data_IF_804293078228
#
_entry.id   IF_804293078228
#
_cell.length_a   1.000
_cell.length_b   1.000
_cell.length_c   1.000
_cell.angle_alpha   90.00
_cell.angle_beta   90.00
_cell.angle_gamma   90.00
#
_symmetry.space_group_name_H-M   'P 1'
#
loop_
_entity.id
_entity.type
_entity.pdbx_description
1 polymer ?
#
# COMPACT_ATOMS: atom_id res chain seq x y z
N UNK A 1 -38.35 8.29 -33.81
CA UNK A 1 -37.90 7.29 -32.36
C UNK A 1 -37.05 8.71 -31.12
N UNK A 2 -37.56 9.00 -30.20
CA UNK A 2 -36.77 9.90 -29.59
C UNK A 2 -35.79 9.55 -28.25
N UNK A 3 -34.84 10.25 -28.14
CA UNK A 3 -33.73 9.96 -27.35
C UNK A 3 -34.34 9.44 -26.45
N UNK A 4 -35.42 9.28 -25.81
CA UNK A 4 -35.86 8.47 -24.19
C UNK A 4 -36.21 7.18 -24.55
N UNK A 5 -37.01 6.57 -25.61
CA UNK A 5 -37.10 5.38 -26.50
C UNK A 5 -35.49 4.65 -26.42
N UNK A 6 -34.81 5.46 -27.47
CA UNK A 6 -33.36 4.80 -27.40
C UNK A 6 -32.57 4.36 -25.74
N UNK A 7 -32.55 5.47 -25.18
CA UNK A 7 -32.27 5.15 -23.93
C UNK A 7 -32.73 4.13 -23.13
N UNK A 8 -33.65 4.29 -23.09
CA UNK A 8 -34.52 2.97 -22.52
C UNK A 8 -34.76 1.21 -22.89
N UNK A 9 -34.60 2.03 -24.26
CA UNK A 9 -34.60 0.48 -24.82
C UNK A 9 -32.53 -0.18 -24.68
N UNK A 10 -31.80 0.74 -24.92
CA UNK A 10 -30.62 0.45 -24.24
C UNK A 10 -30.35 -0.27 -23.10
N UNK A 11 -30.62 0.46 -22.25
CA UNK A 11 -30.73 -0.20 -20.64
C UNK A 11 -31.19 -0.96 -20.06
N UNK A 12 -32.41 -0.85 -20.93
CA UNK A 12 -33.20 -2.66 -20.70
C UNK A 12 -32.61 -3.90 -21.36
N UNK A 13 -32.06 -3.47 -22.56
CA UNK A 13 -31.07 -4.50 -23.13
C UNK A 13 -29.86 -5.22 -22.56
N UNK A 14 -29.27 -3.73 -21.81
CA UNK A 14 -27.59 -4.59 -21.26
C UNK A 14 -28.11 -4.62 -19.69
N UNK A 15 -29.30 -4.47 -19.22
CA UNK A 15 -29.85 -5.11 -18.03
C UNK A 15 -30.19 -6.36 -17.87
N UNK A 16 -30.50 -7.13 -19.03
CA UNK A 16 -30.89 -8.38 -19.42
C UNK A 16 -29.34 -8.89 -19.41
N UNK A 17 -28.63 -8.33 -20.38
CA UNK A 17 -27.21 -9.68 -20.43
C UNK A 17 -26.61 -9.15 -19.12
N UNK A 18 -26.45 -8.04 -18.54
CA UNK A 18 -25.56 -8.24 -17.10
C UNK A 18 -26.45 -9.32 -16.21
N UNK A 19 -27.48 -9.60 -16.25
CA UNK A 19 -28.46 -10.41 -15.27
C UNK A 19 -28.32 -11.76 -15.75
N UNK A 20 -27.78 -12.34 -17.06
CA UNK A 20 -27.88 -13.70 -17.66
C UNK A 20 -26.48 -13.94 -17.05
N UNK A 21 -25.10 -13.50 -17.03
CA UNK A 21 -24.14 -13.77 -16.51
C UNK A 21 -23.50 -13.98 -15.37
N UNK A 22 -23.66 -15.29 -15.06
CA UNK A 22 -23.29 -15.31 -13.47
C UNK A 22 -21.59 -14.75 -13.32
N UNK A 23 -20.62 -14.31 -14.50
CA UNK A 23 -19.48 -14.01 -14.32
C UNK A 23 -19.61 -12.61 -14.23
N UNK A 24 -20.55 -11.67 -14.46
CA UNK A 24 -20.76 -10.29 -14.39
C UNK A 24 -21.75 -9.85 -12.89
N UNK A 25 -21.88 -10.77 -12.18
CA UNK A 25 -23.15 -10.38 -10.71
C UNK A 25 -21.89 -9.99 -9.86
N UNK A 26 -20.59 -10.63 -9.92
CA UNK A 26 -19.56 -9.63 -8.99
C UNK A 26 -18.76 -8.78 -9.60
N UNK A 27 -19.10 -7.84 -10.83
CA UNK A 27 -19.13 -6.24 -10.80
C UNK A 27 -20.21 -5.43 -10.56
N UNK A 28 -20.29 -5.37 -9.03
CA UNK A 28 -20.74 -4.76 -8.20
C UNK A 28 -20.11 -2.97 -8.72
N UNK A 29 -21.42 -2.54 -9.29
CA UNK A 29 -21.35 -0.88 -9.17
C UNK A 29 -20.60 -0.11 -8.53
N UNK A 30 -19.26 0.38 -8.53
CA UNK A 30 -18.76 1.83 -8.49
C UNK A 30 -17.61 1.75 -9.16
N UNK A 31 -17.03 2.92 -10.04
CA UNK A 31 -15.80 2.86 -10.25
C UNK A 31 -15.20 3.96 -9.29
N UNK A 32 -14.89 3.72 -8.22
CA UNK A 32 -14.89 3.96 -6.97
C UNK A 32 -13.84 3.14 -6.76
N UNK A 33 -11.95 3.64 -7.34
CA UNK A 33 -10.62 3.21 -6.63
C UNK A 33 -10.32 1.79 -6.28
N UNK A 34 -10.69 0.96 -6.91
CA UNK A 34 -10.43 -0.50 -6.72
C UNK A 34 -8.86 -0.01 -6.35
N UNK A 35 -8.33 0.25 -4.94
CA UNK A 35 -7.38 0.51 -4.04
C UNK A 35 -6.46 -1.21 -4.59
N UNK A 36 -5.37 -1.14 -4.51
CA UNK A 36 -4.16 -2.26 -4.87
C UNK A 36 -4.68 -3.02 -3.61
N UNK A 37 -5.24 -2.30 -2.71
CA UNK A 37 -5.52 -3.47 -1.42
C UNK A 37 -6.25 -4.48 -1.72
N UNK A 38 -7.25 -4.65 -2.71
CA UNK A 38 -8.12 -5.73 -2.97
C UNK A 38 -6.97 -7.11 -3.63
N UNK A 39 -6.36 -6.62 -4.33
CA UNK A 39 -5.13 -7.75 -4.58
C UNK A 39 -4.21 -8.98 -3.47
N UNK A 40 -4.31 -8.10 -2.78
CA UNK A 40 -3.53 -8.40 -1.60
C UNK A 40 -3.97 -9.84 -0.24
N UNK A 41 -5.19 -10.02 -0.74
CA UNK A 41 -5.88 -11.12 0.18
C UNK A 41 -5.35 -12.21 -0.39
N UNK A 42 -4.85 -12.90 -1.26
CA UNK A 42 -4.25 -14.01 -1.50
C UNK A 42 -2.92 -14.14 -0.87
N UNK A 43 -2.17 -12.98 -0.13
CA UNK A 43 -1.17 -13.33 0.33
C UNK A 43 -0.84 -13.23 2.35
N UNK A 44 -1.80 -13.72 2.37
CA UNK A 44 -1.83 -13.37 3.79
C UNK A 44 -1.06 -14.72 4.73
N UNK A 45 -0.81 -15.27 4.06
CA UNK A 45 0.38 -16.11 4.97
C UNK A 45 2.19 -16.30 4.36
N UNK A 46 1.78 -15.00 3.95
CA UNK A 46 3.33 -14.41 3.67
C UNK A 46 3.59 -13.03 3.93
N UNK A 47 2.89 -12.58 4.66
CA UNK A 47 3.29 -11.24 5.20
C UNK A 47 3.68 -10.65 6.65
N UNK A 48 4.81 -10.28 6.64
CA UNK A 48 5.70 -9.83 7.48
C UNK A 48 5.12 -8.40 8.54
N UNK A 49 4.93 -8.64 9.85
CA UNK A 49 4.79 -7.38 10.39
C UNK A 49 5.80 -6.89 10.75
N UNK A 50 6.14 -5.25 10.88
CA UNK A 50 7.19 -4.22 11.04
C UNK A 50 6.61 -3.40 11.62
N UNK A 51 7.15 -3.32 13.14
CA UNK A 51 6.92 -2.13 14.08
C UNK A 51 7.65 -1.29 13.57
N UNK A 52 7.21 0.04 13.87
CA UNK A 52 7.78 1.37 13.17
C UNK A 52 7.78 2.48 14.53
N UNK A 53 9.21 2.80 15.24
CA UNK A 53 8.66 3.68 16.66
C UNK A 53 9.11 5.25 15.32
N UNK A 54 8.19 5.66 15.65
CA UNK A 54 8.12 7.29 15.98
C UNK A 54 8.92 7.99 16.87
N UNK A 55 9.21 9.52 16.33
CA UNK A 55 9.75 10.26 17.52
C UNK A 55 9.00 10.37 18.73
N UNK A 56 7.87 10.53 18.59
CA UNK A 56 6.71 10.36 20.02
C UNK A 56 6.88 9.01 20.47
N UNK A 57 7.83 8.32 20.40
CA UNK A 57 7.85 6.78 20.91
C UNK A 57 6.86 5.93 20.95
N UNK A 58 5.20 6.42 19.99
CA UNK A 58 4.28 5.64 19.65
C UNK A 58 4.54 4.64 18.33
N UNK A 59 4.57 3.68 18.40
CA UNK A 59 4.74 2.19 17.79
C UNK A 59 3.42 2.19 16.76
N UNK A 60 3.63 2.38 15.40
CA UNK A 60 2.78 1.81 14.20
C UNK A 60 2.90 0.63 13.81
N UNK A 61 2.22 -0.58 13.79
CA UNK A 61 2.78 -1.87 13.29
C UNK A 61 2.20 -1.64 11.68
N UNK A 62 2.98 -1.85 10.71
CA UNK A 62 2.69 -2.15 8.86
C UNK A 62 3.21 -3.51 8.89
N UNK A 63 1.62 -4.07 8.16
CA UNK A 63 1.77 -5.35 7.29
C UNK A 63 2.65 -5.23 5.91
N UNK A 64 3.52 -5.73 5.42
CA UNK A 64 3.96 -5.91 3.91
C UNK A 64 4.47 -7.32 3.98
N UNK A 65 4.23 -7.95 2.37
CA UNK A 65 4.39 -8.61 1.81
C UNK A 65 6.40 -9.16 2.21
N UNK A 66 6.02 -10.48 2.36
CA UNK A 66 7.70 -11.07 3.39
C UNK A 66 8.79 -10.69 2.07
N UNK A 67 8.38 -10.81 0.29
CA UNK A 67 9.29 -10.65 -0.52
C UNK A 67 9.66 -8.68 -0.89
N UNK A 68 8.71 -7.97 0.03
CA UNK A 68 8.54 -6.58 -0.43
C UNK A 68 9.75 -6.12 -0.57
N UNK A 69 10.09 -5.04 -1.21
CA UNK A 69 10.56 -4.08 -1.79
C UNK A 69 11.06 -2.93 -0.62
N UNK A 70 12.10 -1.99 -0.40
CA UNK A 70 11.94 -0.58 0.55
C UNK A 70 11.08 0.07 -0.21
N UNK A 71 10.69 -0.18 -1.27
CA UNK A 71 9.73 0.79 -1.97
C UNK A 71 8.11 0.74 -1.60
N UNK A 72 7.89 0.10 -1.24
CA UNK A 72 6.81 -1.30 -0.66
C UNK A 72 6.27 -0.93 0.58
N UNK A 73 7.65 -0.57 1.70
CA UNK A 73 7.57 -0.27 2.77
C UNK A 73 6.79 0.98 2.69
N UNK A 74 7.73 1.52 2.09
CA UNK A 74 7.76 3.60 2.27
C UNK A 74 6.37 3.58 2.10
N UNK A 75 6.08 2.70 1.26
CA UNK A 75 4.06 3.53 0.61
C UNK A 75 3.31 2.87 1.88
N UNK A 76 3.68 1.42 2.53
CA UNK A 76 2.49 1.29 3.50
C UNK A 76 2.29 2.34 4.59
N UNK A 77 3.87 3.02 4.58
CA UNK A 77 3.91 3.57 5.87
C UNK A 77 3.15 5.09 5.39
N UNK A 78 3.58 6.02 4.02
CA UNK A 78 2.51 6.58 3.73
C UNK A 78 0.96 6.69 3.93
N UNK A 79 0.89 5.17 3.27
CA UNK A 79 -0.86 4.81 3.44
C UNK A 79 -1.30 4.74 5.50
N UNK A 80 -0.32 4.29 6.15
CA UNK A 80 -0.67 3.85 7.36
C UNK A 80 -0.80 5.15 8.17
N UNK A 81 -0.28 6.34 8.10
CA UNK A 81 -0.04 7.47 8.60
C UNK A 81 -0.78 8.43 8.32
N UNK A 82 -2.54 8.47 8.13
CA UNK A 82 -3.40 8.85 8.03
C UNK A 82 -3.52 10.62 7.60
N UNK A 83 -2.49 11.46 8.12
CA UNK A 83 -2.14 12.80 8.40
C UNK A 83 -1.84 13.26 6.75
N UNK A 84 -2.77 13.80 5.94
CA UNK A 84 -3.23 14.49 4.73
C UNK A 84 -2.07 15.56 4.50
N UNK A 85 -1.26 16.06 5.85
CA UNK A 85 -0.71 17.36 5.51
C UNK A 85 0.55 16.82 5.48
N UNK A 86 1.30 15.74 5.47
CA UNK A 86 2.48 15.31 5.73
C UNK A 86 3.48 15.31 3.78
N UNK A 87 4.21 16.48 3.94
CA UNK A 87 4.76 15.95 2.41
C UNK A 87 5.68 15.05 2.82
N UNK A 88 5.41 13.29 2.48
CA UNK A 88 6.41 12.47 2.87
C UNK A 88 7.82 12.93 1.86
N UNK A 89 7.43 13.50 0.70
CA UNK A 89 8.85 13.69 -0.09
C UNK A 89 10.33 14.08 0.57
N UNK A 90 9.78 15.27 1.57
CA UNK A 90 10.65 15.70 2.12
C UNK A 90 11.21 15.23 3.49
N UNK A 91 10.31 14.20 3.85
CA UNK A 91 10.17 12.88 4.70
C UNK A 91 11.72 12.26 4.66
N UNK A 92 11.81 11.56 3.35
CA UNK A 92 12.30 10.36 2.70
C UNK A 92 13.60 10.82 2.16
N UNK A 93 13.50 12.07 2.01
CA UNK A 93 15.17 12.95 1.94
C UNK A 93 15.89 13.12 2.95
N UNK A 94 15.00 13.46 4.42
CA UNK A 94 15.68 14.39 5.20
C UNK A 94 16.10 12.39 6.25
N UNK A 95 14.80 11.75 6.16
CA UNK A 95 15.16 11.01 6.86
C UNK A 95 15.39 9.15 6.07
N UNK A 96 15.84 8.37 6.92
CA UNK A 96 15.42 7.02 6.40
C UNK A 96 15.03 6.21 7.47
N UNK A 97 15.26 5.08 7.22
CA UNK A 97 14.47 3.95 8.18
C UNK A 97 16.03 2.70 8.18
N UNK A 98 16.07 2.67 9.60
CA UNK A 98 17.29 1.97 10.00
C UNK A 98 16.56 0.62 11.07
N UNK A 99 17.29 -0.71 10.73
CA UNK A 99 16.85 -1.79 12.11
C UNK A 99 17.59 -1.34 13.06
N UNK A 100 16.89 -1.46 14.63
CA UNK A 100 17.49 -1.14 15.96
C UNK A 100 19.04 -1.87 16.18
N UNK A 101 19.06 -3.12 15.33
CA UNK A 101 20.25 -4.12 15.83
C UNK A 101 21.31 -3.39 15.05
N UNK A 102 21.17 -3.88 13.51
CA UNK A 102 22.12 -2.68 12.74
C UNK A 102 22.73 -1.61 12.11
N UNK A 103 22.18 -0.87 12.81
CA UNK A 103 21.97 0.55 12.02
C UNK A 103 21.76 1.35 10.53
N UNK A 104 21.35 -0.26 9.90
CA UNK A 104 21.77 -0.37 8.13
C UNK A 104 20.40 0.55 7.60
N UNK A 105 20.80 1.66 6.92
CA UNK A 105 20.01 2.33 6.40
C UNK A 105 19.14 1.89 4.92
N UNK A 106 17.80 1.52 4.81
CA UNK A 106 17.31 1.36 4.05
C UNK A 106 17.34 2.44 2.45
N UNK A 107 18.02 2.40 1.86
CA UNK A 107 18.35 3.44 0.92
C UNK A 107 17.77 2.86 -0.27
N UNK A 108 18.35 2.23 -0.77
CA UNK A 108 17.76 1.38 -2.40
C UNK A 108 16.45 1.05 -2.09
N UNK A 109 15.44 1.43 -2.84
CA UNK A 109 13.91 1.39 -2.93
C UNK A 109 13.83 -0.07 -3.58
N UNK A 110 14.75 -0.68 -4.53
CA UNK A 110 14.82 -1.35 -5.20
C UNK A 110 14.76 -3.00 -4.65
N UNK A 111 15.65 -2.73 -3.13
CA UNK A 111 15.96 -3.91 -3.19
C UNK A 111 15.22 -4.10 -1.99
N UNK A 112 15.66 -5.79 -1.28
CA UNK A 112 14.54 -6.41 -0.86
C UNK A 112 14.45 -5.97 0.73
N UNK A 113 13.69 -5.89 1.54
CA UNK A 113 13.76 -5.65 3.30
C UNK A 113 14.40 -6.52 3.42
N UNK A 114 14.59 -7.68 3.54
CA UNK A 114 15.16 -8.81 3.64
C UNK A 114 16.63 -8.66 3.69
N UNK A 115 17.30 -8.43 2.27
CA UNK A 115 18.38 -7.91 2.64
C UNK A 115 19.16 -6.89 3.55
N UNK A 116 17.77 -6.22 4.23
CA UNK A 116 18.42 -5.18 5.43
C UNK A 116 18.42 -6.07 6.79
N UNK A 117 18.75 -6.90 6.31
CA UNK A 117 18.33 -8.03 7.95
C UNK A 117 16.26 -7.68 8.55
N UNK A 118 15.87 -7.04 7.84
CA UNK A 118 13.95 -6.81 8.39
C UNK A 118 13.62 -7.97 7.77
N UNK A 119 13.59 -8.57 9.35
CA UNK A 119 12.22 -9.90 9.62
C UNK A 119 10.76 -9.92 9.87
N UNK A 120 9.82 -10.25 10.35
CA UNK A 120 9.07 -10.22 11.10
C UNK A 120 9.23 -10.36 12.77
N UNK A 121 8.55 -9.17 12.61
CA UNK A 121 8.57 -8.45 14.21
C UNK A 121 9.46 -7.94 14.42
N UNK A 122 10.43 -7.23 13.36
CA UNK A 122 11.49 -6.13 13.29
C UNK A 122 11.16 -4.28 13.73
N UNK A 123 11.90 -4.43 14.35
CA UNK A 123 11.49 -3.09 14.82
C UNK A 123 12.49 -2.28 13.88
N UNK A 124 11.83 -0.94 13.22
CA UNK A 124 12.24 -0.09 12.65
C UNK A 124 12.13 1.33 13.10
N UNK A 125 13.28 2.19 12.86
CA UNK A 125 13.17 4.16 13.40
C UNK A 125 13.57 4.24 12.29
N UNK A 126 12.98 5.96 12.21
CA UNK A 126 13.63 6.91 12.20
C UNK A 126 14.75 7.54 11.97
N UNK A 127 15.38 7.37 11.16
CA UNK A 127 17.30 8.21 11.13
C UNK A 127 17.61 8.93 10.14
N UNK A 128 18.09 9.96 10.98
CA UNK A 128 18.59 11.53 9.84
C UNK A 128 19.22 10.60 8.81
N UNK A 129 19.09 11.42 7.71
CA UNK A 129 20.32 10.75 6.48
C UNK A 129 21.62 11.76 6.52
N UNK A 130 22.44 11.08 6.64
CA UNK A 130 24.06 11.44 6.49
C UNK A 130 23.80 11.64 5.04
N UNK A 131 23.98 13.35 4.61
CA UNK A 131 24.94 12.92 3.02
C UNK A 131 26.32 12.98 4.10
N UNK A 132 26.99 11.56 3.02
CA UNK A 132 27.75 11.85 2.71
C UNK A 132 28.18 12.90 1.96
N UNK A 133 29.05 14.11 2.38
CA UNK A 133 29.34 14.74 1.76
C UNK A 133 30.98 14.75 0.46
#
# INVERSE_FOLDING_TARGET
MSHDQFVSQTYSRLSTIISSNPLFSDIHCHPSKISFSKLNQVQQDQSISISIRRFDDSIINIYVPEEARVFHLKKAIKEKFSDKNINWKTIWKKYSLSTSDQQQQLINNNRRIKDYGVYNNSELFFVRRHRLK
#
